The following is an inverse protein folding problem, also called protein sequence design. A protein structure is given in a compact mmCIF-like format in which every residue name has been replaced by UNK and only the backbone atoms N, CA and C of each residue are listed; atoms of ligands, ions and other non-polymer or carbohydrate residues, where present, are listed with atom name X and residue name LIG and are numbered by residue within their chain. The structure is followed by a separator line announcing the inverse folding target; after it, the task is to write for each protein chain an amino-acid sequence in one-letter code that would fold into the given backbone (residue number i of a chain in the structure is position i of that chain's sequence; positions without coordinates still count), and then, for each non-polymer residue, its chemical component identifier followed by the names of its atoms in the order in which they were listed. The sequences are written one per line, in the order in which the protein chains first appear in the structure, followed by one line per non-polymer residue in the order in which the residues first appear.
data_IF_204026598569
#
_entry.id   IF_204026598569
#
_cell.length_a   1.000
_cell.length_b   1.000
_cell.length_c   1.000
_cell.angle_alpha   90.00
_cell.angle_beta   90.00
_cell.angle_gamma   90.00
#
_symmetry.space_group_name_H-M   'P 1'
#
loop_
_entity.id
_entity.type
_entity.pdbx_description
1 polymer ?
#
# COMPACT_ATOMS: atom_id res chain seq x y z
N UNK A 1 -5.88 11.64 22.05
CA UNK A 1 -5.11 11.20 20.46
C UNK A 1 -3.64 11.54 21.33
N UNK A 2 -3.05 10.54 20.62
CA UNK A 2 -1.23 10.75 21.04
C UNK A 2 -0.79 12.42 20.89
N UNK A 3 -0.49 13.30 21.41
CA UNK A 3 0.45 14.54 21.32
C UNK A 3 1.01 14.61 20.18
N UNK A 4 1.90 14.09 19.99
CA UNK A 4 2.58 14.11 18.63
C UNK A 4 1.89 13.93 17.62
N UNK A 5 0.83 13.58 17.22
CA UNK A 5 -0.03 13.41 16.11
C UNK A 5 -1.09 14.70 16.10
N UNK A 6 -0.96 15.10 17.16
CA UNK A 6 -2.13 16.79 17.11
C UNK A 6 -0.98 17.69 16.67
N UNK A 7 0.78 17.88 17.11
CA UNK A 7 1.59 18.39 16.96
C UNK A 7 1.96 18.03 15.10
N UNK A 8 2.17 16.42 14.83
CA UNK A 8 2.23 16.48 13.11
C UNK A 8 1.53 17.40 12.38
N UNK A 9 0.11 17.19 13.07
CA UNK A 9 -1.30 17.86 12.13
C UNK A 9 -1.15 19.33 12.17
N UNK A 10 -0.58 20.18 13.05
CA UNK A 10 -0.16 21.31 12.95
C UNK A 10 1.25 21.48 12.18
N UNK A 11 1.50 21.06 11.77
CA UNK A 11 3.21 21.51 11.28
C UNK A 11 3.28 20.64 9.65
N UNK A 12 4.74 21.39 9.30
CA UNK A 12 4.73 21.06 7.66
C UNK A 12 4.56 19.39 7.16
N UNK A 13 4.44 18.73 8.03
CA UNK A 13 3.95 17.54 7.98
C UNK A 13 2.57 17.17 8.19
N UNK A 14 1.76 18.27 8.20
CA UNK A 14 0.10 17.62 8.33
C UNK A 14 -0.56 16.56 7.74
N UNK A 15 0.14 16.15 6.24
CA UNK A 15 -0.51 15.00 5.45
C UNK A 15 -0.08 13.98 6.13
N UNK A 16 0.77 13.71 6.98
CA UNK A 16 1.28 12.75 7.22
C UNK A 16 0.23 12.36 8.78
N UNK A 17 0.28 13.45 9.64
CA UNK A 17 -0.43 13.64 10.73
C UNK A 17 -2.00 13.32 10.40
N UNK A 18 -2.42 13.75 9.37
CA UNK A 18 -3.91 13.20 9.03
C UNK A 18 -4.30 11.53 8.81
N UNK A 19 -2.74 11.37 7.74
CA UNK A 19 -2.99 9.95 7.54
C UNK A 19 -2.76 9.09 8.50
N UNK A 20 -2.05 9.41 9.52
CA UNK A 20 -2.05 8.62 10.26
C UNK A 20 -3.17 8.47 11.60
N UNK A 21 -3.94 9.82 11.51
CA UNK A 21 -4.60 9.70 12.58
C UNK A 21 -6.26 8.97 11.69
N UNK A 22 -6.60 8.77 10.44
CA UNK A 22 -7.42 8.34 10.06
C UNK A 22 -7.10 6.67 9.51
N UNK A 23 -5.82 6.16 9.57
CA UNK A 23 -5.57 4.47 9.79
C UNK A 23 -5.24 4.13 11.06
N UNK A 24 -5.55 4.80 11.95
CA UNK A 24 -4.55 4.50 13.35
C UNK A 24 -4.96 3.21 14.19
N UNK A 25 -6.38 2.72 14.03
CA UNK A 25 -7.06 1.23 14.22
C UNK A 25 -6.21 0.12 13.29
N UNK A 26 -6.04 0.67 12.34
CA UNK A 26 -5.27 -0.25 10.77
C UNK A 26 -4.29 -0.47 11.85
N UNK A 27 -3.12 0.82 12.12
CA UNK A 27 -1.74 0.70 12.76
C UNK A 27 -2.04 -0.38 13.38
N UNK A 28 -2.65 0.29 14.81
CA UNK A 28 -2.66 -0.81 15.92
C UNK A 28 -2.98 -2.16 15.72
N UNK A 29 -3.62 -2.55 14.72
CA UNK A 29 -3.82 -4.25 14.32
C UNK A 29 -3.02 -4.62 13.57
N UNK A 30 -2.14 -3.71 13.00
CA UNK A 30 -0.43 -4.24 12.16
C UNK A 30 0.13 -4.60 13.12
N UNK A 31 -0.15 -4.11 13.87
CA UNK A 31 1.01 -4.42 15.43
C UNK A 31 0.99 -5.38 16.54
N UNK A 32 -0.09 -5.56 16.70
CA UNK A 32 -1.23 -6.75 17.49
C UNK A 32 -1.54 -7.81 16.85
N UNK A 33 -1.28 -7.93 15.95
CA UNK A 33 -1.67 -9.16 14.89
C UNK A 33 -0.62 -9.45 14.07
N UNK A 34 -0.37 -10.89 13.90
CA UNK A 34 0.43 -11.92 13.27
C UNK A 34 0.74 -11.65 11.94
N UNK A 35 -0.14 -11.11 11.71
CA UNK A 35 -0.62 -11.07 9.92
C UNK A 35 0.21 -9.98 9.34
N UNK A 36 0.83 -10.34 7.98
CA UNK A 36 1.58 -9.24 7.44
C UNK A 36 0.74 -8.83 6.24
N UNK A 37 0.74 -7.92 5.66
CA UNK A 37 0.11 -6.99 5.07
C UNK A 37 1.47 -7.50 3.48
N UNK A 38 2.32 -7.54 3.83
CA UNK A 38 4.03 -7.13 2.64
C UNK A 38 3.70 -8.24 1.49
N UNK A 39 3.02 -9.43 1.86
CA UNK A 39 2.73 -10.44 0.68
C UNK A 39 1.77 -9.80 -0.22
N UNK A 40 1.11 -9.58 -0.07
CA UNK A 40 -0.34 -8.91 -0.35
C UNK A 40 0.53 -7.59 -1.28
N UNK A 41 1.24 -6.52 -0.34
CA UNK A 41 1.41 -5.10 -1.27
C UNK A 41 2.61 -5.76 -2.09
N UNK A 42 3.52 -6.87 -1.77
CA UNK A 42 4.72 -7.83 -2.75
C UNK A 42 3.99 -8.22 -4.24
N UNK A 43 3.05 -8.67 -4.26
CA UNK A 43 1.95 -9.29 -5.55
C UNK A 43 1.45 -7.50 -6.21
N UNK A 44 1.12 -6.59 -5.16
CA UNK A 44 0.38 -5.42 -6.09
C UNK A 44 1.48 -4.56 -6.67
N UNK A 45 2.83 -4.69 -5.82
CA UNK A 45 3.98 -3.83 -6.56
C UNK A 45 4.65 -4.60 -8.04
N UNK A 46 4.81 -6.16 -7.83
CA UNK A 46 5.04 -6.85 -8.93
C UNK A 46 3.97 -6.50 -10.10
N UNK A 47 1.98 -6.60 -9.81
CA UNK A 47 1.66 -6.08 -10.63
C UNK A 47 1.88 -4.74 -11.55
N UNK A 48 2.16 -3.97 -10.47
CA UNK A 48 1.92 -2.31 -10.87
C UNK A 48 3.44 -2.46 -11.41
N UNK A 49 4.44 -3.15 -11.53
CA UNK A 49 5.52 -2.98 -11.76
C UNK A 49 5.60 -4.15 -13.67
N UNK A 50 4.56 -4.52 -13.92
CA UNK A 50 4.68 -5.30 -15.23
C UNK A 50 3.51 -4.12 -15.72
N UNK A 51 2.61 -3.60 -15.31
CA UNK A 51 2.19 -2.81 -16.24
C UNK A 51 2.56 -1.71 -16.24
N UNK A 52 3.48 -0.70 -15.66
CA UNK A 52 4.65 -0.16 -16.18
C UNK A 52 5.29 -0.07 -17.22
N UNK A 53 5.91 -1.65 -16.79
CA UNK A 53 6.45 -1.61 -18.00
C UNK A 53 5.87 -2.01 -19.43
N UNK A 54 4.85 -2.11 -19.34
CA UNK A 54 3.77 -2.25 -20.61
C UNK A 54 2.84 -1.14 -21.03
N UNK A 55 3.38 0.28 -20.49
CA UNK A 55 2.73 1.27 -20.54
C UNK A 55 1.63 1.75 -20.24
N UNK A 56 1.05 0.98 -19.54
CA UNK A 56 -0.02 1.04 -18.99
C UNK A 56 -1.59 0.17 -20.51
N UNK A 57 -0.71 -0.30 -21.11
CA UNK A 57 -1.64 -0.90 -22.33
C UNK A 57 -1.70 -2.54 -22.31
N UNK A 58 -1.56 -2.95 -21.13
CA UNK A 58 -1.63 -4.16 -20.87
C UNK A 58 -2.93 -4.61 -20.14
N UNK A 59 -3.91 -5.35 -21.15
CA UNK A 59 -4.95 -6.21 -20.77
C UNK A 59 -5.02 -6.91 -19.91
N UNK A 60 -5.92 -7.59 -18.88
CA UNK A 60 -6.08 -8.37 -18.10
C UNK A 60 -5.29 -9.72 -18.58
N UNK A 61 -5.41 -10.14 -19.70
CA UNK A 61 -5.07 -11.56 -20.32
C UNK A 61 -3.31 -11.33 -20.90
N UNK A 62 -2.99 -10.21 -20.84
CA UNK A 62 -1.60 -9.92 -21.32
C UNK A 62 -0.87 -9.88 -19.57
N UNK A 63 -1.59 -9.23 -18.42
CA UNK A 63 -1.22 -8.93 -17.26
C UNK A 63 -0.43 -10.59 -16.97
N UNK A 64 -1.77 -11.20 -16.71
CA UNK A 64 -1.52 -12.62 -16.50
C UNK A 64 -1.29 -13.96 -17.28
N UNK A 65 -0.74 -13.86 -18.72
CA UNK A 65 0.50 -14.32 -19.24
C UNK A 65 1.61 -14.20 -18.90
N UNK A 66 2.09 -12.96 -18.63
CA UNK A 66 3.09 -12.48 -17.77
C UNK A 66 3.53 -12.48 -16.27
N UNK A 67 2.19 -12.63 -15.39
CA UNK A 67 2.64 -12.30 -14.13
C UNK A 67 2.55 -14.02 -13.77
N UNK A 68 1.87 -14.78 -14.29
CA UNK A 68 1.65 -16.23 -13.91
C UNK A 68 2.05 -17.30 -14.61
N UNK A 69 2.57 -17.23 -15.55
CA UNK A 69 3.37 -17.77 -17.27
C UNK A 69 2.16 -18.44 -17.93
N UNK A 70 2.19 -18.69 -18.72
CA UNK A 70 1.42 -20.11 -20.05
C UNK A 70 0.89 -21.16 -18.77
N UNK A 71 -0.68 -21.23 -18.79
CA UNK A 71 -0.89 -22.39 -18.06
C UNK A 71 -0.86 -23.38 -19.53
#
# INVERSE_FOLDING_TARGET
MSPWISDAKSSLIASFGNGVSKDIDAIRNAIKQPWSSGQVEGQINKLKMVKRQMYGRAKIDLLQARLVGPS
#
